data_IF_690260346992
#
_entry.id   IF_690260346992
#
_cell.length_a   1.000
_cell.length_b   1.000
_cell.length_c   1.000
_cell.angle_alpha   90.00
_cell.angle_beta   90.00
_cell.angle_gamma   90.00
#
_symmetry.space_group_name_H-M   'P 1'
#
loop_
_entity.id
_entity.type
_entity.pdbx_description
1 polymer ?
#
# COMPACT_ATOMS: atom_id res chain seq x y z
N UNK A 1 18.35 59.69 -6.09
CA UNK A 1 17.70 58.92 -5.35
C UNK A 1 17.59 57.12 -5.92
N UNK A 2 18.32 55.96 -5.66
CA UNK A 2 18.10 54.84 -5.60
C UNK A 2 17.18 54.18 -5.17
N UNK A 3 16.12 53.86 -5.49
CA UNK A 3 15.03 52.51 -4.54
C UNK A 3 15.82 51.28 -5.15
N UNK A 4 16.43 51.09 -3.95
CA UNK A 4 16.84 49.18 -4.09
C UNK A 4 15.15 48.52 -3.61
N UNK A 5 14.60 47.86 -4.60
CA UNK A 5 14.03 46.89 -4.77
C UNK A 5 14.53 46.04 -4.18
N UNK A 6 14.02 45.36 -3.10
CA UNK A 6 14.84 43.53 -2.86
C UNK A 6 13.13 43.44 -3.16
N UNK A 7 13.64 42.54 -4.19
CA UNK A 7 12.87 41.47 -4.33
C UNK A 7 13.30 40.39 -3.39
N UNK A 8 12.57 40.24 -2.41
CA UNK A 8 12.64 39.01 -1.28
C UNK A 8 11.48 38.12 -2.37
N UNK A 9 12.78 37.60 -3.12
CA UNK A 9 12.25 36.01 -3.71
C UNK A 9 11.31 34.90 -2.41
N UNK A 10 10.01 34.91 -2.46
CA UNK A 10 10.08 34.25 -1.25
C UNK A 10 9.95 32.38 -2.04
N UNK A 11 10.84 31.75 -1.63
CA UNK A 11 11.46 30.40 -1.83
C UNK A 11 10.11 29.87 -1.09
N UNK A 12 9.17 29.95 -1.50
CA UNK A 12 7.93 29.19 -0.72
C UNK A 12 8.96 27.83 -0.70
N UNK A 13 8.93 26.89 0.07
CA UNK A 13 9.61 25.69 0.32
C UNK A 13 8.55 24.62 -1.10
N UNK A 14 8.57 24.23 -2.49
CA UNK A 14 7.70 23.68 -2.77
C UNK A 14 7.70 22.33 -2.42
N UNK A 15 6.96 21.82 -1.45
CA UNK A 15 7.22 20.93 -1.31
C UNK A 15 6.50 19.97 -2.56
N UNK A 16 7.38 19.71 -3.21
CA UNK A 16 7.35 18.93 -4.56
C UNK A 16 6.48 17.67 -3.98
N UNK A 17 5.65 17.05 -4.35
CA UNK A 17 4.85 15.98 -3.64
C UNK A 17 6.13 14.70 -3.96
N UNK A 18 6.93 14.17 -3.02
CA UNK A 18 7.69 13.18 -3.23
C UNK A 18 7.27 12.28 -4.36
N UNK A 19 7.94 12.20 -5.27
CA UNK A 19 7.58 11.28 -6.46
C UNK A 19 7.76 10.00 -6.10
N UNK A 20 6.87 9.01 -6.27
CA UNK A 20 6.92 7.77 -5.66
C UNK A 20 7.94 7.05 -7.04
N UNK A 21 8.48 6.26 -6.61
CA UNK A 21 9.57 5.63 -7.67
C UNK A 21 8.36 4.75 -8.48
N UNK A 22 8.74 4.57 -9.79
CA UNK A 22 8.36 3.25 -10.57
C UNK A 22 7.51 2.30 -10.28
N UNK A 23 6.65 1.53 -10.64
CA UNK A 23 5.92 0.52 -10.40
C UNK A 23 6.75 -0.90 -9.84
N UNK A 24 8.02 -0.82 -10.93
CA UNK A 24 8.90 -1.80 -10.98
C UNK A 24 9.71 -1.78 -9.23
N UNK A 25 10.12 -0.52 -9.50
CA UNK A 25 10.89 -0.50 -7.74
C UNK A 25 10.05 -0.55 -6.51
N UNK A 26 8.81 0.33 -6.60
CA UNK A 26 7.63 -0.12 -5.50
C UNK A 26 7.36 -1.98 -5.47
N UNK A 27 7.50 -2.19 -6.81
CA UNK A 27 7.06 -3.57 -6.52
C UNK A 27 8.08 -4.76 -6.08
N UNK A 28 9.87 -4.39 -6.19
CA UNK A 28 10.79 -5.01 -5.03
C UNK A 28 10.57 -4.21 -4.17
N UNK A 29 10.32 -2.78 -3.95
CA UNK A 29 10.34 -2.80 -2.29
C UNK A 29 9.36 -3.05 -1.49
N UNK A 30 8.29 -3.74 -2.18
CA UNK A 30 6.73 -4.31 -0.99
C UNK A 30 7.22 -5.40 -1.11
N UNK A 31 8.24 -6.27 -1.74
CA UNK A 31 8.83 -8.05 -1.42
C UNK A 31 9.06 -8.05 -0.31
N UNK A 32 8.74 -9.01 0.97
CA UNK A 32 9.22 -9.34 1.70
C UNK A 32 7.60 -9.95 3.09
N UNK A 33 7.68 -9.46 4.40
CA UNK A 33 6.86 -9.29 5.22
C UNK A 33 6.63 -8.25 5.61
N UNK A 34 5.69 -7.77 6.16
CA UNK A 34 5.31 -6.60 6.69
C UNK A 34 4.26 -6.82 8.24
N UNK A 35 4.51 -6.35 8.90
CA UNK A 35 3.80 -6.44 10.38
C UNK A 35 2.44 -5.19 10.03
N UNK A 36 1.70 -5.56 10.34
CA UNK A 36 0.35 -4.91 11.08
C UNK A 36 -0.20 -4.92 11.91
N UNK A 37 -1.60 -4.37 12.13
CA UNK A 37 -1.97 -4.59 13.07
C UNK A 37 -2.65 -5.94 13.64
N UNK A 38 -3.18 -7.10 12.70
CA UNK A 38 -3.78 -8.13 13.30
C UNK A 38 -2.78 -9.71 12.70
N UNK A 39 -2.61 -8.78 11.63
CA UNK A 39 -1.50 -10.39 10.59
C UNK A 39 -0.76 -9.51 9.75
N UNK A 40 0.91 -10.35 9.89
CA UNK A 40 2.03 -10.26 8.94
C UNK A 40 1.31 -10.63 8.09
N UNK A 41 1.56 -9.90 6.53
CA UNK A 41 1.29 -10.26 5.16
C UNK A 41 2.42 -10.09 4.63
N UNK A 42 2.79 -11.49 3.81
CA UNK A 42 3.87 -11.35 3.02
C UNK A 42 3.52 -11.39 1.34
N UNK A 43 4.14 -10.04 0.95
CA UNK A 43 4.14 -10.03 -0.39
C UNK A 43 5.59 -10.57 -1.33
N UNK A 44 5.13 -11.68 -2.49
CA UNK A 44 6.23 -12.55 -2.82
C UNK A 44 6.38 -12.36 -4.37
N UNK A 45 7.47 -12.30 -4.84
CA UNK A 45 8.27 -11.87 -6.30
C UNK A 45 7.58 -12.59 -7.17
N UNK A 46 6.30 -13.54 -6.66
CA UNK A 46 5.93 -14.25 -7.64
C UNK A 46 4.35 -13.81 -7.72
N UNK A 47 3.88 -12.72 -7.48
CA UNK A 47 2.93 -11.71 -7.11
C UNK A 47 2.16 -12.43 -6.46
N UNK A 48 2.21 -13.20 -5.87
CA UNK A 48 1.21 -13.90 -4.85
C UNK A 48 1.57 -13.27 -3.58
N UNK A 49 0.21 -12.99 -2.66
CA UNK A 49 0.33 -12.82 -0.87
C UNK A 49 -0.03 -13.96 -0.30
N UNK A 50 0.71 -13.67 0.91
CA UNK A 50 -0.49 -14.53 1.99
C UNK A 50 -0.35 -13.83 3.89
N UNK A 51 -1.36 -13.90 4.38
CA UNK A 51 -1.21 -13.04 6.03
C UNK A 51 -1.31 -14.20 6.63
N UNK A 52 -0.85 -14.07 7.86
CA UNK A 52 -0.11 -14.90 9.17
C UNK A 52 -0.47 -14.14 10.24
N UNK A 53 -1.37 -14.51 11.11
CA UNK A 53 -1.95 -15.95 10.85
C UNK A 53 -3.09 -15.45 9.66
N UNK A 54 -3.70 -16.57 9.71
CA UNK A 54 -5.13 -16.50 8.37
C UNK A 54 -6.25 -16.36 9.15
N UNK A 55 -7.09 -14.87 8.46
CA UNK A 55 -8.24 -15.22 8.68
C UNK A 55 -9.23 -15.86 8.69
N UNK A 56 -10.48 -15.91 9.03
CA UNK A 56 -11.55 -17.03 8.59
C UNK A 56 -12.16 -16.64 7.48
N UNK A 57 -12.78 -17.59 6.91
CA UNK A 57 -12.91 -17.99 5.60
C UNK A 57 -12.11 -17.90 4.22
N UNK A 58 -10.72 -18.25 4.20
CA UNK A 58 -9.78 -18.01 3.19
C UNK A 58 -9.76 -17.09 2.55
N UNK A 59 -9.38 -15.77 3.14
CA UNK A 59 -9.24 -14.66 2.76
C UNK A 59 -7.91 -14.51 3.13
N UNK A 60 -6.91 -15.26 3.22
CA UNK A 60 -5.54 -15.27 3.55
C UNK A 60 -4.46 -15.41 2.84
N UNK A 61 -4.93 -15.69 1.38
CA UNK A 61 -4.02 -15.69 0.50
C UNK A 61 -4.51 -14.81 -0.83
N UNK A 62 -3.64 -14.72 -1.97
CA UNK A 62 -4.24 -14.10 -3.45
C UNK A 62 -2.94 -13.50 -3.79
N UNK A 63 -3.29 -12.70 -5.11
CA UNK A 63 -2.48 -12.26 -5.71
C UNK A 63 -2.32 -10.85 -5.43
N UNK A 64 -1.18 -10.20 -6.12
CA UNK A 64 -0.82 -9.05 -6.24
C UNK A 64 -0.49 -8.37 -7.57
N UNK A 65 -0.17 -7.09 -7.48
CA UNK A 65 0.50 -6.32 -8.48
C UNK A 65 0.26 -4.86 -8.31
N UNK A 66 1.49 -4.00 -8.86
CA UNK A 66 1.64 -2.75 -8.59
C UNK A 66 1.36 -2.26 -10.13
N UNK A 67 0.36 -1.02 -9.79
CA UNK A 67 -0.37 -0.02 -11.33
C UNK A 67 -0.32 1.02 -10.83
N UNK A 68 0.52 1.58 -11.46
CA UNK A 68 0.61 3.46 -11.04
C UNK A 68 0.28 3.78 -10.00
N UNK A 69 1.63 3.25 -9.12
CA UNK A 69 1.45 3.36 -7.99
C UNK A 69 0.52 3.08 -6.87
N UNK A 70 -0.28 2.11 -7.21
CA UNK A 70 -1.73 1.63 -6.72
C UNK A 70 -1.44 -0.43 -6.81
N UNK A 71 -1.44 -0.50 -5.02
CA UNK A 71 -1.39 -1.96 -5.05
C UNK A 71 -2.55 -2.34 -5.18
N UNK A 72 -2.70 -3.23 -6.25
CA UNK A 72 -3.94 -4.28 -6.06
C UNK A 72 -3.50 -5.75 -5.53
N UNK A 73 -4.83 -5.89 -4.87
CA UNK A 73 -4.69 -7.26 -4.11
C UNK A 73 -5.80 -8.12 -4.83
N UNK A 74 -5.88 -9.30 -5.01
CA UNK A 74 -7.02 -10.12 -5.49
C UNK A 74 -6.90 -11.64 -4.28
N UNK A 75 -8.36 -11.98 -4.15
CA UNK A 75 -8.59 -12.91 -3.25
C UNK A 75 -9.87 -13.77 -3.40
N UNK A 76 -9.91 -14.88 -3.35
CA UNK A 76 -10.98 -15.93 -3.41
C UNK A 76 -11.64 -16.45 -1.81
N UNK A 77 -12.83 -16.52 -1.63
CA UNK A 77 -12.97 -16.74 -0.74
C UNK A 77 -14.03 -18.44 -1.39
N UNK A 78 -13.33 -19.13 -0.38
CA UNK A 78 -13.97 -20.88 -0.21
C UNK A 78 -15.69 -20.99 -1.11
N UNK A 79 -16.19 -21.20 -2.22
CA UNK A 79 -17.32 -21.41 -2.58
C UNK A 79 -18.08 -20.47 -3.33
N UNK A 80 -16.89 -19.58 -3.29
CA UNK A 80 -17.55 -18.29 -4.05
C UNK A 80 -17.18 -18.49 -5.75
N UNK A 81 -17.78 -17.70 -6.51
CA UNK A 81 -17.20 -18.16 -7.98
C UNK A 81 -16.65 -16.65 -8.94
N UNK A 82 -16.23 -15.91 -8.26
CA UNK A 82 -15.80 -14.81 -8.51
C UNK A 82 -14.20 -14.19 -7.26
N UNK A 83 -13.42 -13.53 -7.73
CA UNK A 83 -12.55 -12.85 -7.07
C UNK A 83 -13.16 -11.48 -5.87
N UNK A 84 -12.52 -11.25 -4.98
CA UNK A 84 -12.47 -10.27 -4.39
C UNK A 84 -11.52 -9.18 -4.57
N UNK A 85 -11.51 -7.79 -4.95
CA UNK A 85 -9.88 -7.23 -5.25
C UNK A 85 -10.49 -5.80 -4.40
N UNK A 86 -9.11 -5.38 -3.80
CA UNK A 86 -8.93 -4.27 -2.84
C UNK A 86 -7.75 -3.57 -4.03
N UNK A 87 -7.99 -1.96 -3.81
CA UNK A 87 -6.94 -1.13 -4.81
C UNK A 87 -6.52 -0.30 -3.54
N UNK A 88 -5.24 -0.08 -3.26
CA UNK A 88 -4.72 0.43 -2.23
C UNK A 88 -4.03 1.80 -3.00
N UNK A 89 -3.82 3.22 -2.76
CA UNK A 89 -3.20 4.48 -3.03
C UNK A 89 -1.76 3.90 -1.74
N UNK A 90 -0.64 3.75 -2.96
CA UNK A 90 0.78 4.10 -2.10
C UNK A 90 0.78 5.54 -1.41
N UNK A 91 1.05 5.10 -0.30
CA UNK A 91 1.50 6.84 0.19
C UNK A 91 3.10 6.93 0.31
N UNK A 92 3.29 6.08 0.71
CA UNK A 92 5.05 6.28 1.09
C UNK A 92 5.48 4.52 0.98
N UNK A 93 6.72 4.59 0.51
CA UNK A 93 7.07 2.67 0.52
C UNK A 93 8.88 3.16 0.78
N UNK A 94 9.29 2.86 1.70
CA UNK A 94 10.54 2.61 1.61
C UNK A 94 10.94 1.05 2.16
N UNK A 95 12.22 1.04 2.41
CA UNK A 95 12.61 -0.27 2.87
C UNK A 95 11.98 -1.09 4.17
N UNK A 96 11.11 -0.13 5.32
CA UNK A 96 11.06 -0.05 6.70
C UNK A 96 9.42 0.30 6.92
N UNK A 97 8.98 0.88 6.12
CA UNK A 97 8.10 1.32 6.35
C UNK A 97 6.71 1.36 4.89
N UNK A 98 5.61 1.32 4.98
CA UNK A 98 4.78 1.29 4.03
C UNK A 98 3.36 1.90 4.35
N UNK A 99 3.22 2.96 3.86
CA UNK A 99 1.66 4.15 4.28
C UNK A 99 0.82 3.56 3.01
N UNK A 100 -0.33 3.35 2.94
CA UNK A 100 -1.38 3.11 2.43
C UNK A 100 -2.88 3.18 2.37
N UNK A 101 -3.55 4.04 1.54
CA UNK A 101 -4.84 4.02 1.51
C UNK A 101 -5.91 3.47 0.91
N UNK A 102 -6.90 2.93 1.58
CA UNK A 102 -7.96 1.63 0.51
C UNK A 102 -8.58 2.91 -0.30
N UNK A 103 -8.98 2.86 -1.84
CA UNK A 103 -9.74 3.53 -2.40
C UNK A 103 -10.66 2.91 -2.86
N UNK A 104 -10.50 1.55 -3.48
CA UNK A 104 -11.46 0.95 -3.33
C UNK A 104 -11.89 -0.81 -3.17
N UNK A 105 -12.66 -1.23 -2.14
CA UNK A 105 -13.16 -2.89 -2.30
C UNK A 105 -14.72 -3.20 -2.88
N UNK A 106 -14.19 -3.99 -3.95
CA UNK A 106 -15.25 -5.28 -5.17
C UNK A 106 -15.10 -6.22 -4.56
N UNK A 107 -16.86 -7.21 -5.25
CA UNK A 107 -16.35 -8.53 -5.01
C UNK A 107 -17.46 -9.47 -3.50
N UNK A 108 -17.10 -10.57 -3.47
CA UNK A 108 -18.21 -10.87 -2.46
C UNK A 108 -17.45 -10.95 -1.04
N UNK A 109 -15.80 -10.97 -1.01
CA UNK A 109 -15.22 -10.62 -0.15
C UNK A 109 -15.08 -9.84 0.75
N UNK A 110 -15.87 -8.27 0.34
CA UNK A 110 -16.00 -7.31 0.91
C UNK A 110 -16.06 -7.60 2.12
N UNK A 111 -15.14 -6.81 3.07
CA UNK A 111 -15.73 -6.88 4.70
C UNK A 111 -16.55 -5.91 5.09
N UNK A 112 -18.03 -6.04 5.79
CA UNK A 112 -18.48 -5.44 6.41
C UNK A 112 -17.96 -4.49 7.07
N UNK A 113 -18.49 -2.83 7.18
CA UNK A 113 -17.57 -2.22 7.72
C UNK A 113 -16.64 -1.34 6.92
N UNK A 114 -16.84 -0.85 5.99
CA UNK A 114 -15.81 -0.56 4.71
C UNK A 114 -14.96 0.42 5.43
N UNK A 115 -13.67 0.50 5.63
CA UNK A 115 -12.91 1.26 6.21
C UNK A 115 -12.84 2.77 5.39
N UNK A 116 -13.47 3.77 5.89
CA UNK A 116 -13.32 5.01 5.19
C UNK A 116 -11.72 5.22 4.09
N UNK A 117 -12.17 5.32 2.86
CA UNK A 117 -11.00 6.18 2.22
C UNK A 117 -9.94 6.87 2.29
N UNK A 118 -10.24 7.72 3.57
CA UNK A 118 -9.59 8.70 4.17
C UNK A 118 -8.63 8.15 5.25
N UNK A 119 -8.69 6.79 5.69
CA UNK A 119 -7.43 6.08 6.35
C UNK A 119 -6.41 5.55 5.95
N UNK A 120 -5.08 5.94 6.66
CA UNK A 120 -4.13 5.21 6.31
C UNK A 120 -3.67 4.75 7.37
N UNK A 121 -2.80 3.58 6.67
CA UNK A 121 -2.74 2.47 7.04
C UNK A 121 -1.22 2.49 7.06
N UNK A 122 -0.50 1.95 8.23
CA UNK A 122 0.70 2.13 8.00
C UNK A 122 1.15 0.81 8.49
N UNK A 123 2.05 0.37 7.78
CA UNK A 123 2.82 -1.43 8.98
C UNK A 123 4.59 -0.93 8.35
N UNK A 124 4.67 -2.18 9.18
CA UNK A 124 6.30 -1.65 9.52
C UNK A 124 7.17 -3.34 8.63
N UNK A 125 8.25 -3.29 8.15
CA UNK A 125 8.97 -5.00 7.68
C UNK A 125 9.46 -5.06 8.92
N UNK A 126 9.07 -6.70 8.69
CA UNK A 126 9.34 -7.47 9.82
C UNK A 126 10.95 -8.07 9.25
N UNK A 127 11.87 -7.44 10.22
CA UNK A 127 13.37 -7.73 9.95
C UNK A 127 13.24 -9.28 10.53
N UNK A 128 14.18 -10.09 9.77
CA UNK A 128 14.52 -11.42 10.39
C UNK A 128 15.05 -11.40 11.52
N UNK A 129 15.67 -11.32 12.39
CA UNK A 129 16.21 -12.13 13.69
C UNK A 129 17.23 -13.33 13.53
N UNK A 130 18.48 -13.04 12.65
CA UNK A 130 19.70 -13.69 12.88
C UNK A 130 19.73 -14.23 14.10
#
# INVERSE_FOLDING_TARGET
>A
MRTAFFIIALILPVIAPQLLPDDTTLSRLLVGTWHGHRHDTQYRADGTWIMDPPDEGDNSRGKWRIEHARLITTWRFSGESSDSTAVEEIIELTKSIFKSRIISQEGPGKPEGQVLPSEIFTVTRVTEKK
#
